data_IF_618913560951
#
_entry.id   IF_618913560951
#
_cell.length_a   1.000
_cell.length_b   1.000
_cell.length_c   1.000
_cell.angle_alpha   90.00
_cell.angle_beta   90.00
_cell.angle_gamma   90.00
#
_symmetry.space_group_name_H-M   'P 1'
#
loop_
_entity.id
_entity.type
_entity.pdbx_description
1 polymer ?
#
# COMPACT_ATOMS: atom_id res chain seq x y z
N UNK A 1 2.68 3.39 19.34
CA UNK A 1 2.09 2.46 20.80
C UNK A 1 1.07 2.13 19.96
N UNK A 2 0.73 0.69 20.45
CA UNK A 2 -0.49 0.42 20.92
C UNK A 2 -1.65 1.19 21.77
N UNK A 3 -3.28 1.38 21.44
CA UNK A 3 -4.42 1.56 22.58
C UNK A 3 -5.21 0.56 22.97
N UNK A 4 -6.26 0.79 23.44
CA UNK A 4 -7.32 0.11 23.71
C UNK A 4 -7.90 -1.10 22.41
N UNK A 5 -7.92 0.29 21.22
CA UNK A 5 -8.68 -0.37 20.55
C UNK A 5 -8.10 -1.81 19.73
N UNK A 6 -6.60 -1.65 19.52
CA UNK A 6 -5.67 -2.62 19.23
C UNK A 6 -5.96 -3.44 20.33
N UNK A 7 -5.73 -3.40 21.32
CA UNK A 7 -6.09 -4.56 22.26
C UNK A 7 -7.58 -5.39 22.14
N UNK A 8 -8.40 -4.45 21.75
CA UNK A 8 -9.56 -5.42 21.14
C UNK A 8 -9.60 -6.20 20.17
N UNK A 9 -8.76 -5.63 19.25
CA UNK A 9 -8.93 -6.53 17.77
C UNK A 9 -7.87 -7.57 17.94
N UNK A 10 -6.65 -7.55 18.82
CA UNK A 10 -5.68 -8.77 18.85
C UNK A 10 -6.42 -9.87 19.94
N UNK A 11 -7.22 -9.06 20.91
CA UNK A 11 -7.73 -10.28 21.54
C UNK A 11 -9.06 -10.71 20.90
N UNK A 12 -9.71 -10.27 19.89
CA UNK A 12 -10.63 -11.25 18.87
C UNK A 12 -9.71 -11.92 18.21
N UNK A 13 -8.82 -11.97 17.64
CA UNK A 13 -8.28 -12.14 16.59
C UNK A 13 -7.78 -13.70 17.07
N UNK A 14 -6.96 -13.65 18.35
CA UNK A 14 -6.46 -14.61 19.40
C UNK A 14 -7.30 -15.55 19.37
N UNK A 15 -8.09 -14.78 20.02
CA UNK A 15 -9.64 -15.86 21.01
C UNK A 15 -9.95 -16.60 20.16
N UNK A 16 -10.74 -15.72 18.92
CA UNK A 16 -10.61 -16.81 17.76
C UNK A 16 -10.06 -18.19 17.23
N UNK A 17 -8.87 -17.87 17.43
CA UNK A 17 -7.77 -18.70 16.92
C UNK A 17 -7.94 -19.89 17.98
N UNK A 18 -7.84 -19.56 19.26
CA UNK A 18 -7.61 -20.73 20.47
C UNK A 18 -9.32 -21.35 20.30
N UNK A 19 -10.34 -20.55 20.18
CA UNK A 19 -11.43 -21.42 20.49
C UNK A 19 -11.48 -22.34 18.92
N UNK A 20 -11.20 -21.73 17.80
CA UNK A 20 -11.41 -22.66 16.13
C UNK A 20 -10.40 -23.68 16.16
N UNK A 21 -8.95 -23.56 16.84
CA UNK A 21 -7.27 -24.40 17.05
C UNK A 21 -6.93 -24.14 15.92
N UNK A 22 -7.36 -22.81 15.09
CA UNK A 22 -6.17 -22.39 14.03
C UNK A 22 -5.35 -21.29 14.45
N UNK A 23 -3.95 -21.08 13.46
CA UNK A 23 -2.85 -20.51 13.88
C UNK A 23 -3.39 -19.11 13.49
N UNK A 24 -2.96 -18.19 14.04
CA UNK A 24 -3.07 -16.59 14.51
C UNK A 24 -1.37 -15.82 13.20
N UNK A 25 -1.27 -15.39 12.34
CA UNK A 25 -0.26 -14.75 12.04
C UNK A 25 -0.32 -13.14 13.00
N UNK A 26 1.01 -12.79 12.85
CA UNK A 26 1.09 -11.15 12.95
C UNK A 26 1.93 -10.30 12.09
N UNK A 27 0.97 -9.81 11.33
CA UNK A 27 1.52 -9.35 9.96
C UNK A 27 1.84 -7.58 10.33
N UNK A 28 2.94 -7.06 9.64
CA UNK A 28 2.93 -6.03 10.19
C UNK A 28 3.35 -5.15 8.27
N UNK A 29 2.55 -3.73 8.25
CA UNK A 29 2.09 -3.22 6.90
C UNK A 29 3.04 -2.58 6.82
N UNK A 30 4.53 -2.75 6.66
CA UNK A 30 5.55 -1.63 6.87
C UNK A 30 5.74 -1.24 5.44
N UNK A 31 4.49 -0.36 4.57
CA UNK A 31 4.62 -0.29 3.24
C UNK A 31 5.12 1.62 3.54
N UNK A 32 5.53 2.04 4.44
CA UNK A 32 5.49 3.54 4.57
C UNK A 32 6.73 3.91 5.43
N UNK A 33 8.54 3.99 4.56
CA UNK A 33 9.42 3.87 5.44
C UNK A 33 9.62 5.37 6.62
N UNK A 34 8.52 5.96 5.79
CA UNK A 34 8.55 7.43 7.08
C UNK A 34 8.15 7.64 8.07
N UNK A 35 7.36 6.54 8.67
CA UNK A 35 6.52 6.12 9.74
C UNK A 35 6.91 5.05 10.14
N UNK A 36 7.40 3.63 9.85
CA UNK A 36 7.77 2.48 10.23
C UNK A 36 9.19 2.50 10.99
N UNK A 37 9.24 2.28 11.82
CA UNK A 37 10.14 1.88 12.82
C UNK A 37 10.81 1.02 13.64
N UNK A 38 12.12 0.52 14.30
CA UNK A 38 11.99 -0.67 14.22
C UNK A 38 11.54 -0.34 15.84
N UNK A 39 11.34 0.14 16.59
CA UNK A 39 10.78 0.59 17.85
C UNK A 39 9.68 0.31 18.01
N UNK A 40 8.71 0.40 16.86
CA UNK A 40 7.01 0.63 16.61
C UNK A 40 7.02 -1.34 16.71
N UNK A 41 7.49 -1.81 15.90
CA UNK A 41 7.89 -3.23 16.12
C UNK A 41 7.62 -4.13 17.03
N UNK A 42 8.92 -3.17 17.63
CA UNK A 42 9.49 -4.28 18.94
C UNK A 42 8.08 -3.88 20.30
N UNK A 43 7.84 -2.79 20.70
CA UNK A 43 7.02 -2.38 21.11
C UNK A 43 5.23 -3.41 20.80
N UNK A 44 5.00 -3.04 19.71
CA UNK A 44 3.83 -3.88 19.53
C UNK A 44 3.88 -5.71 19.65
N UNK A 45 5.16 -6.14 19.56
CA UNK A 45 5.29 -7.42 19.82
C UNK A 45 5.06 -7.86 21.04
N UNK A 46 6.07 -6.75 22.34
CA UNK A 46 5.75 -7.04 23.46
C UNK A 46 4.53 -6.85 24.14
N UNK A 47 3.82 -6.09 23.37
CA UNK A 47 2.28 -5.74 23.76
C UNK A 47 1.23 -7.03 23.55
N UNK A 48 1.54 -7.70 22.58
CA UNK A 48 0.91 -8.37 22.15
C UNK A 48 1.22 -9.93 22.99
N UNK A 49 2.59 -10.18 23.46
CA UNK A 49 2.76 -11.22 24.29
C UNK A 49 2.38 -10.66 26.32
N UNK A 50 2.96 -9.52 26.50
CA UNK A 50 2.01 -8.93 27.79
C UNK A 50 0.54 -8.98 28.07
N UNK A 51 -0.60 -9.09 26.92
CA UNK A 51 -1.82 -9.80 26.44
C UNK A 51 -1.72 -11.12 26.40
N UNK A 52 -1.08 -11.87 26.82
CA UNK A 52 -0.90 -13.47 27.19
C UNK A 52 -0.90 -14.03 25.93
N UNK A 53 -0.85 -13.53 24.27
CA UNK A 53 -1.35 -14.30 22.99
C UNK A 53 0.13 -14.45 22.23
N UNK A 54 0.57 -15.64 21.49
CA UNK A 54 1.46 -16.01 20.69
C UNK A 54 1.08 -16.41 19.40
N UNK A 55 1.62 -15.87 18.36
CA UNK A 55 1.32 -15.82 16.91
C UNK A 55 2.43 -17.34 16.38
N UNK A 56 1.93 -17.71 15.44
CA UNK A 56 2.39 -19.10 14.57
C UNK A 56 3.56 -18.65 13.76
N UNK A 57 3.31 -17.07 13.13
CA UNK A 57 4.01 -16.47 12.01
C UNK A 57 4.26 -15.52 12.14
N UNK A 58 5.28 -14.54 11.72
CA UNK A 58 5.54 -13.38 11.96
C UNK A 58 6.15 -12.69 10.61
N UNK A 59 4.86 -11.57 9.71
CA UNK A 59 5.31 -11.52 8.65
C UNK A 59 5.17 -9.94 8.13
N UNK A 60 5.93 -9.52 7.46
CA UNK A 60 5.97 -8.43 7.06
C UNK A 60 5.70 -7.89 5.20
N UNK A 61 4.86 -6.98 4.97
CA UNK A 61 4.77 -6.41 3.50
C UNK A 61 6.25 -6.07 2.70
N UNK A 62 7.06 -5.71 3.49
CA UNK A 62 8.57 -5.51 3.14
C UNK A 62 9.26 -6.63 2.05
N UNK A 63 8.62 -7.92 2.94
CA UNK A 63 9.00 -9.41 2.83
C UNK A 63 8.64 -9.61 0.84
N UNK A 64 7.75 -8.85 0.95
CA UNK A 64 7.17 -9.51 -0.44
C UNK A 64 7.25 -8.07 -1.91
N UNK A 65 7.91 -7.33 -1.46
CA UNK A 65 7.77 -5.74 -2.10
C UNK A 65 8.43 -6.44 -3.67
N UNK A 66 9.44 -7.32 -3.90
CA UNK A 66 9.54 -7.57 -5.23
C UNK A 66 8.21 -8.24 -5.61
N UNK A 67 7.60 -9.17 -4.87
CA UNK A 67 6.20 -10.00 -5.93
C UNK A 67 5.38 -8.67 -6.25
N UNK A 68 4.87 -8.15 -5.18
CA UNK A 68 4.10 -6.69 -5.09
C UNK A 68 4.48 -5.88 -6.54
N UNK A 69 5.71 -5.92 -6.76
CA UNK A 69 5.98 -4.93 -8.18
C UNK A 69 5.48 -5.81 -9.25
N UNK A 70 6.23 -7.03 -9.15
CA UNK A 70 5.75 -7.88 -10.33
C UNK A 70 4.60 -7.99 -10.62
N UNK A 71 3.48 -8.31 -9.80
CA UNK A 71 2.09 -7.89 -9.79
C UNK A 71 1.65 -6.87 -10.04
N UNK A 72 1.88 -5.78 -10.11
CA UNK A 72 1.74 -4.22 -10.48
C UNK A 72 2.51 -4.18 -11.84
N UNK A 73 3.14 -4.79 -12.20
CA UNK A 73 3.87 -4.59 -13.90
C UNK A 73 2.65 -5.45 -14.79
N UNK A 74 2.09 -6.65 -14.23
CA UNK A 74 1.22 -7.48 -14.66
C UNK A 74 -0.31 -6.70 -15.02
N UNK A 75 -0.51 -6.27 -14.11
CA UNK A 75 -1.75 -5.19 -13.98
C UNK A 75 -1.45 -4.11 -15.00
N UNK A 76 -0.47 -3.59 -15.44
CA UNK A 76 0.03 -2.72 -16.28
C UNK A 76 -0.53 -3.19 -17.81
N UNK A 77 0.41 -4.67 -17.96
CA UNK A 77 0.52 -5.35 -18.98
C UNK A 77 -1.01 -5.99 -19.22
N UNK A 78 -1.71 -5.72 -18.61
CA UNK A 78 -3.52 -6.30 -18.98
C UNK A 78 -4.41 -4.76 -18.84
N UNK A 79 -3.73 -3.85 -19.26
CA UNK A 79 -4.07 -2.69 -19.06
C UNK A 79 -5.63 -2.15 -17.71
N UNK A 80 -4.97 -3.24 -16.59
CA UNK A 80 -5.54 -2.16 -15.46
C UNK A 80 -5.10 -1.40 -14.14
N UNK A 81 -3.93 -1.36 -15.24
CA UNK A 81 -3.12 -0.02 -14.10
C UNK A 81 -2.66 1.20 -14.88
N UNK A 82 -1.89 2.13 -14.84
CA UNK A 82 -1.65 3.52 -15.58
C UNK A 82 -0.54 4.15 -14.17
N UNK A 83 0.34 4.57 -14.92
CA UNK A 83 0.89 5.68 -14.43
C UNK A 83 0.11 7.30 -14.36
N UNK A 84 0.11 8.09 -13.77
CA UNK A 84 -0.64 9.12 -13.37
C UNK A 84 0.69 10.40 -13.14
N UNK A 85 0.52 11.35 -13.52
CA UNK A 85 1.96 12.37 -13.47
C UNK A 85 0.96 13.47 -12.89
N UNK A 86 -0.06 13.41 -12.55
CA UNK A 86 -0.72 15.09 -12.19
C UNK A 86 -0.33 15.09 -10.46
N UNK A 87 -0.70 16.07 -10.02
CA UNK A 87 -0.17 16.20 -8.60
C UNK A 87 -1.36 16.22 -7.96
N UNK A 88 -1.33 15.94 -6.42
CA UNK A 88 -1.90 15.47 -5.56
C UNK A 88 -3.19 16.92 -5.27
N UNK A 89 -3.05 17.67 -6.13
CA UNK A 89 -4.01 19.00 -5.89
C UNK A 89 -4.94 18.71 -7.25
N UNK A 90 -3.80 18.55 -8.36
CA UNK A 90 -5.22 17.79 -9.80
C UNK A 90 -6.13 17.12 -9.26
N UNK A 91 -5.52 15.91 -8.50
CA UNK A 91 -6.02 14.58 -8.46
C UNK A 91 -7.32 14.74 -7.72
N UNK A 92 -7.15 15.95 -6.26
CA UNK A 92 -8.06 15.87 -5.48
C UNK A 92 -9.06 16.40 -5.90
N UNK A 93 -9.11 17.66 -6.98
CA UNK A 93 -10.09 18.19 -7.38
C UNK A 93 -11.03 17.50 -8.56
N UNK A 94 -10.21 16.38 -9.45
CA UNK A 94 -10.81 15.34 -10.21
C UNK A 94 -11.61 13.99 -9.55
N UNK A 95 -11.27 13.90 -8.04
CA UNK A 95 -11.81 12.55 -7.49
C UNK A 95 -13.47 12.95 -7.12
N UNK A 96 -13.79 14.28 -7.11
CA UNK A 96 -15.37 13.94 -6.84
C UNK A 96 -15.61 14.13 -5.36
N UNK A 97 -16.64 14.00 -5.36
CA UNK A 97 -17.35 13.83 -3.86
C UNK A 97 -18.11 12.76 -3.88
N UNK A 98 -18.97 12.01 -2.50
CA UNK A 98 -19.99 11.35 -2.36
C UNK A 98 -21.27 11.03 -3.11
N UNK A 99 -21.59 12.62 -3.66
CA UNK A 99 -22.86 13.18 -4.38
C UNK A 99 -22.25 13.35 -6.10
N UNK A 100 -20.91 13.57 -6.20
CA UNK A 100 -20.61 14.20 -8.02
C UNK A 100 -19.65 12.88 -8.16
N UNK A 101 -19.68 12.41 -9.62
CA UNK A 101 -18.92 11.64 -9.74
C UNK A 101 -17.41 12.20 -9.83
N UNK A 102 -16.11 11.14 -10.12
CA UNK A 102 -15.12 11.73 -10.53
C UNK A 102 -14.54 11.86 -12.34
N UNK A 103 -13.57 12.29 -12.38
CA UNK A 103 -13.59 12.68 -13.55
C UNK A 103 -12.08 12.13 -13.95
N UNK A 104 -12.27 11.59 -15.34
CA UNK A 104 -10.69 10.90 -15.54
C UNK A 104 -9.32 11.25 -16.02
N UNK A 105 -8.44 10.62 -15.23
CA UNK A 105 -7.36 11.56 -15.37
C UNK A 105 -6.75 11.61 -17.04
N UNK A 106 -6.15 12.93 -17.35
CA UNK A 106 -5.47 12.98 -18.84
C UNK A 106 -4.48 11.82 -19.08
N UNK A 107 -4.46 11.36 -18.18
CA UNK A 107 -3.14 10.11 -17.95
C UNK A 107 -3.69 8.02 -18.48
N UNK A 108 -4.88 8.45 -18.09
CA UNK A 108 -5.69 7.24 -17.71
C UNK A 108 -5.68 6.25 -19.25
N UNK A 109 -5.54 6.59 -20.09
CA UNK A 109 -5.49 6.07 -21.40
C UNK A 109 -4.07 6.00 -22.06
N UNK A 110 -2.97 6.24 -21.44
CA UNK A 110 -1.36 5.35 -21.42
C UNK A 110 -1.56 4.54 -22.67
N UNK A 111 -0.70 4.14 -23.48
CA UNK A 111 -0.25 2.93 -23.85
C UNK A 111 0.66 1.81 -22.84
N UNK A 112 0.14 0.71 -22.76
CA UNK A 112 0.57 -0.29 -21.64
C UNK A 112 2.12 -0.04 -21.64
N UNK A 113 2.95 -0.13 -23.08
CA UNK A 113 4.33 0.34 -22.86
C UNK A 113 4.72 2.03 -22.67
N UNK A 114 4.28 2.68 -22.77
CA UNK A 114 4.75 3.95 -21.99
C UNK A 114 4.38 3.34 -20.71
N UNK A 115 3.33 2.94 -19.76
CA UNK A 115 3.30 2.33 -18.57
C UNK A 115 4.45 1.80 -18.15
N UNK A 116 4.43 1.01 -18.62
CA UNK A 116 5.66 -0.08 -18.43
C UNK A 116 6.60 0.84 -17.86
N UNK A 117 7.38 1.74 -19.13
CA UNK A 117 8.88 2.51 -19.53
C UNK A 117 8.77 3.56 -18.20
N UNK A 118 7.53 4.11 -17.79
CA UNK A 118 7.36 4.69 -16.77
C UNK A 118 7.46 4.29 -15.19
N UNK A 119 6.82 3.16 -14.97
CA UNK A 119 6.62 2.55 -13.64
C UNK A 119 7.97 1.79 -13.25
N UNK A 120 9.18 1.21 -14.65
CA UNK A 120 10.00 1.04 -14.50
C UNK A 120 11.62 2.34 -13.87
N UNK A 121 10.74 3.45 -14.75
CA UNK A 121 12.06 4.24 -14.02
C UNK A 121 11.39 5.08 -12.89
N UNK A 122 10.28 4.70 -12.51
CA UNK A 122 9.92 5.49 -10.98
C UNK A 122 11.11 4.59 -10.14
N UNK A 123 10.47 3.23 -10.22
CA UNK A 123 11.63 1.90 -9.30
C UNK A 123 12.91 2.28 -9.33
N UNK A 124 13.54 2.75 -10.39
CA UNK A 124 15.03 2.80 -10.36
C UNK A 124 15.28 4.77 -10.13
N UNK A 125 14.31 5.24 -9.68
CA UNK A 125 14.57 6.59 -8.56
C UNK A 125 14.84 8.07 -9.24
N UNK A 126 14.62 7.88 -10.90
CA UNK A 126 14.46 8.91 -11.48
C UNK A 126 13.86 10.27 -11.76
N UNK A 127 12.36 9.91 -10.67
CA UNK A 127 11.87 10.92 -10.89
C UNK A 127 11.12 11.59 -9.59
N UNK A 128 11.06 12.80 -8.93
CA UNK A 128 10.77 13.22 -7.85
C UNK A 128 9.59 12.71 -7.09
N UNK A 129 9.73 12.23 -6.04
CA UNK A 129 8.54 12.30 -5.12
C UNK A 129 7.30 12.85 -5.26
N UNK A 130 6.04 12.92 -5.58
CA UNK A 130 5.13 13.51 -5.99
C UNK A 130 4.46 14.24 -7.42
N UNK A 131 5.87 13.47 -8.40
CA UNK A 131 5.95 13.71 -9.86
C UNK A 131 4.64 12.18 -10.67
N UNK A 132 5.09 11.19 -10.15
CA UNK A 132 3.90 10.35 -10.57
C UNK A 132 3.74 9.26 -9.88
N UNK A 133 2.68 8.81 -10.11
CA UNK A 133 2.05 7.31 -9.26
C UNK A 133 1.34 6.10 -9.99
N UNK A 134 1.51 5.09 -9.28
CA UNK A 134 0.99 4.43 -10.48
C UNK A 134 -1.02 4.22 -10.15
N UNK A 135 -1.89 3.85 -10.21
CA UNK A 135 -3.19 3.92 -10.05
C UNK A 135 -4.09 2.84 -10.85
N UNK A 136 -5.00 2.16 -10.14
CA UNK A 136 -5.62 0.83 -10.51
C UNK A 136 -6.11 1.81 -11.44
N UNK A 137 -6.49 0.89 -12.48
CA UNK A 137 -8.15 1.57 -14.11
C UNK A 137 -9.04 0.54 -13.78
N UNK A 138 -9.87 1.88 -12.70
CA UNK A 138 -11.41 0.93 -12.14
C UNK A 138 -12.24 2.07 -13.02
N UNK A 139 -13.03 2.93 -12.30
CA UNK A 139 -14.16 3.63 -12.43
C UNK A 139 -13.92 4.60 -11.55
N UNK A 140 -13.99 6.13 -12.41
CA UNK A 140 -13.79 7.46 -11.59
C UNK A 140 -15.32 7.73 -11.50
N UNK A 141 -16.50 7.33 -11.95
CA UNK A 141 -17.83 7.64 -11.41
C UNK A 141 -18.02 6.51 -10.69
N UNK A 142 -17.63 5.79 -9.93
CA UNK A 142 -18.39 4.78 -8.76
C UNK A 142 -18.89 6.14 -7.61
N UNK A 143 -19.80 5.39 -7.36
CA UNK A 143 -20.81 5.31 -5.77
C UNK A 143 -19.19 5.37 -4.27
N UNK A 144 -18.99 4.86 -4.31
CA UNK A 144 -17.69 4.27 -3.83
C UNK A 144 -16.49 4.92 -3.89
N UNK A 145 -16.37 5.96 -3.48
CA UNK A 145 -15.04 6.56 -3.88
C UNK A 145 -13.55 6.32 -3.60
N UNK A 146 -13.65 4.55 -2.91
CA UNK A 146 -12.63 3.95 -2.93
C UNK A 146 -11.92 3.30 -4.29
N UNK A 147 -12.83 2.96 -5.20
CA UNK A 147 -12.80 2.66 -6.72
C UNK A 147 -12.53 3.46 -7.47
N UNK A 148 -12.19 4.80 -6.82
CA UNK A 148 -12.04 5.86 -8.32
C UNK A 148 -10.67 5.84 -8.46
N UNK A 149 -10.23 5.08 -9.20
CA UNK A 149 -9.26 4.89 -9.55
C UNK A 149 -7.86 4.57 -8.70
N UNK A 150 -8.17 4.10 -7.13
CA UNK A 150 -6.77 4.53 -6.18
C UNK A 150 -5.87 3.77 -6.22
N UNK A 151 -4.65 5.00 -6.11
CA UNK A 151 -3.65 4.79 -6.00
C UNK A 151 -2.56 3.14 -5.34
N UNK A 152 -2.25 3.02 -6.13
CA UNK A 152 -1.34 1.61 -6.00
C UNK A 152 0.23 1.42 -5.31
N UNK A 153 0.69 2.71 -6.00
CA UNK A 153 2.25 3.14 -5.58
C UNK A 153 2.72 4.50 -6.22
N UNK A 154 3.80 4.50 -4.68
CA UNK A 154 3.63 6.10 -4.46
C UNK A 154 5.52 6.01 -4.62
N UNK A 155 6.04 7.28 -4.94
CA UNK A 155 7.74 7.58 -5.07
C UNK A 155 7.92 7.76 -3.42
N UNK A 156 8.85 7.42 -2.92
CA UNK A 156 9.46 7.95 -1.63
C UNK A 156 10.89 7.58 -1.70
N UNK A 157 11.88 8.35 -1.58
CA UNK A 157 13.45 8.45 -1.41
C UNK A 157 14.01 8.70 -0.12
N UNK A 158 13.18 7.54 0.29
CA UNK A 158 13.56 7.18 2.02
C UNK A 158 14.46 5.81 2.14
N UNK A 159 14.67 5.94 3.33
CA UNK A 159 15.44 4.62 4.18
C UNK A 159 14.44 3.74 4.53
N UNK A 160 14.23 2.43 4.41
CA UNK A 160 13.28 1.73 5.23
C UNK A 160 13.75 0.80 5.98
N UNK A 161 13.26 0.62 7.09
CA UNK A 161 14.02 0.22 8.13
C UNK A 161 14.47 -1.18 7.86
N UNK A 162 13.83 -2.33 6.83
CA UNK A 162 14.44 -3.49 6.50
C UNK A 162 14.93 -3.57 5.17
N UNK A 163 14.52 -2.90 4.23
CA UNK A 163 14.77 -2.95 2.84
C UNK A 163 15.55 -2.06 2.72
N UNK A 164 15.97 -0.54 3.41
CA UNK A 164 17.34 -0.24 3.51
C UNK A 164 16.84 0.93 2.03
N UNK A 165 17.66 1.44 1.31
CA UNK A 165 17.36 1.72 -0.15
C UNK A 165 17.16 1.03 -1.18
N UNK A 166 17.04 -0.42 -0.99
CA UNK A 166 16.24 -1.03 -2.50
C UNK A 166 15.26 -0.53 -2.91
N UNK A 167 14.26 0.09 -2.23
CA UNK A 167 13.65 0.83 -3.20
C UNK A 167 12.94 2.37 -3.04
N UNK A 168 12.61 2.61 -4.11
CA UNK A 168 12.07 3.78 -4.61
C UNK A 168 10.80 4.61 -4.72
N UNK A 169 9.98 3.22 -4.75
CA UNK A 169 8.14 3.19 -5.25
C UNK A 169 8.23 2.57 -3.57
N UNK A 170 6.73 2.91 -3.28
CA UNK A 170 6.45 1.87 -1.84
C UNK A 170 4.72 1.64 -2.51
N UNK A 171 4.54 0.76 -2.18
CA UNK A 171 3.11 0.37 -2.29
C UNK A 171 2.31 0.93 -1.72
N UNK A 172 0.58 0.93 -1.31
CA UNK A 172 -0.24 1.11 -0.87
C UNK A 172 -1.03 0.30 -0.15
N UNK A 173 -1.62 0.18 1.37
CA UNK A 173 -1.93 -0.47 2.44
C UNK A 173 -2.94 -2.13 1.65
N UNK A 174 -3.72 -1.77 0.87
CA UNK A 174 -4.70 -1.99 0.14
C UNK A 174 -3.93 -3.00 -1.24
N UNK A 175 -2.86 -2.80 -1.53
CA UNK A 175 -1.70 -3.54 -3.07
C UNK A 175 -1.63 -4.93 -2.34
#
# INVERSE_FOLDING_TARGET
YLHIGHASSIALNFGLGIDYHAPVNLRFDDTNPAKEEQEFVDAIKRDVQWLGYQWEHECYASDYFQQLYDWAVEFIKKGKAYVDSQTSEEMAQQKGTPSTPGVDSPYRNRSVEENLDLFERMKNGEFPEGTHILRAKIDMKSTNMLMRDPIMYRILHKHHHRTGDAWKIYPMYDW
#
